data_IF_049588647170
#
_entry.id   IF_049588647170
#
_cell.length_a   1.000
_cell.length_b   1.000
_cell.length_c   1.000
_cell.angle_alpha   90.00
_cell.angle_beta   90.00
_cell.angle_gamma   90.00
#
_symmetry.space_group_name_H-M   'P 1'
#
loop_
_entity.id
_entity.type
_entity.pdbx_description
1 polymer ?
#
# COMPACT_ATOMS: atom_id res chain seq x y z
N UNK A 1 4.00 12.52 -75.56
CA UNK A 1 3.22 12.96 -73.83
C UNK A 1 3.15 11.60 -73.12
N UNK A 2 3.70 11.73 -71.73
CA UNK A 2 3.62 11.37 -70.57
C UNK A 2 3.98 10.07 -70.41
N UNK A 3 4.95 9.55 -70.06
CA UNK A 3 5.69 8.46 -68.85
C UNK A 3 4.70 8.35 -67.96
N UNK A 4 4.50 6.94 -67.72
CA UNK A 4 4.35 6.10 -66.36
C UNK A 4 4.96 5.18 -65.87
N UNK A 5 5.76 5.84 -65.03
CA UNK A 5 7.29 4.83 -63.80
C UNK A 5 5.98 3.64 -63.50
N UNK A 6 7.14 2.97 -62.85
CA UNK A 6 6.35 1.48 -62.39
C UNK A 6 6.32 1.42 -60.81
N UNK A 7 5.69 0.38 -60.43
CA UNK A 7 6.10 0.07 -58.62
C UNK A 7 6.26 -1.62 -58.65
N UNK A 8 7.44 -1.75 -58.90
CA UNK A 8 7.83 -3.54 -58.10
C UNK A 8 7.76 -3.11 -56.30
N UNK A 9 6.69 -3.82 -56.30
CA UNK A 9 6.49 -4.40 -54.93
C UNK A 9 7.36 -5.28 -54.29
N UNK A 10 8.39 -5.12 -53.26
CA UNK A 10 9.28 -6.02 -52.44
C UNK A 10 8.97 -6.21 -51.33
N UNK A 11 8.44 -7.45 -51.53
CA UNK A 11 7.95 -8.07 -50.08
C UNK A 11 8.69 -8.45 -49.13
N UNK A 12 9.22 -7.58 -48.33
CA UNK A 12 9.79 -7.66 -47.04
C UNK A 12 9.40 -9.10 -46.18
N UNK A 13 9.82 -10.06 -46.00
CA UNK A 13 9.17 -10.94 -45.38
C UNK A 13 10.23 -10.61 -44.03
N UNK A 14 9.48 -10.31 -42.75
CA UNK A 14 9.91 -9.83 -41.38
C UNK A 14 9.83 -11.03 -41.03
N UNK A 15 11.24 -11.56 -40.27
CA UNK A 15 11.28 -13.06 -39.99
C UNK A 15 11.12 -12.25 -38.50
N UNK A 16 9.92 -12.40 -37.97
CA UNK A 16 9.22 -12.65 -36.23
C UNK A 16 10.75 -13.23 -36.09
N UNK A 17 11.76 -12.74 -35.24
CA UNK A 17 12.57 -13.42 -34.49
C UNK A 17 11.94 -13.56 -33.24
N UNK A 18 11.26 -14.96 -32.89
CA UNK A 18 11.00 -15.39 -31.45
C UNK A 18 11.88 -15.17 -30.08
N UNK A 19 11.81 -13.98 -29.48
CA UNK A 19 13.07 -14.52 -28.48
C UNK A 19 12.16 -15.23 -27.45
N UNK A 20 12.90 -16.49 -27.37
CA UNK A 20 11.79 -17.30 -25.99
C UNK A 20 11.94 -16.23 -24.78
N UNK A 21 10.53 -15.95 -24.42
CA UNK A 21 10.62 -15.71 -23.15
C UNK A 21 11.70 -15.52 -22.19
N UNK A 22 12.39 -14.67 -21.80
CA UNK A 22 12.93 -14.46 -20.72
C UNK A 22 11.94 -14.63 -19.15
N UNK A 23 11.75 -15.79 -18.96
CA UNK A 23 11.64 -16.02 -17.83
C UNK A 23 12.23 -14.71 -16.81
N UNK A 24 11.39 -13.41 -16.27
CA UNK A 24 12.36 -12.83 -15.74
C UNK A 24 13.13 -12.67 -14.38
N UNK A 25 14.09 -12.93 -13.80
CA UNK A 25 14.70 -13.21 -12.90
C UNK A 25 13.88 -13.01 -11.71
N UNK A 26 13.83 -14.17 -10.93
CA UNK A 26 12.99 -13.49 -9.51
C UNK A 26 13.38 -12.43 -8.20
N UNK A 27 13.04 -12.12 -8.07
CA UNK A 27 13.43 -10.74 -7.22
C UNK A 27 12.77 -11.33 -5.79
N UNK A 28 14.30 -11.60 -5.11
CA UNK A 28 14.46 -11.70 -3.59
C UNK A 28 14.88 -10.60 -2.15
N UNK A 29 13.98 -9.81 -1.66
CA UNK A 29 14.44 -9.02 -0.88
C UNK A 29 15.26 -9.69 0.12
N UNK A 30 16.52 -8.85 0.34
CA UNK A 30 17.73 -9.75 1.49
C UNK A 30 18.34 -8.16 2.09
N UNK A 31 17.16 -7.76 3.50
CA UNK A 31 17.72 -6.92 4.34
C UNK A 31 18.44 -6.89 4.61
N UNK A 32 19.60 -7.89 4.89
CA UNK A 32 20.37 -7.79 5.64
C UNK A 32 21.84 -7.97 4.72
N UNK A 33 21.78 -8.27 3.18
CA UNK A 33 22.97 -8.68 2.82
C UNK A 33 23.80 -6.89 2.26
N UNK A 34 24.57 -7.41 2.67
CA UNK A 34 25.47 -6.18 2.06
C UNK A 34 26.86 -6.63 1.42
N UNK A 35 27.27 -7.82 1.28
CA UNK A 35 28.60 -8.00 0.67
C UNK A 35 28.33 -9.16 -0.18
N UNK A 36 28.92 -9.55 -1.21
CA UNK A 36 28.49 -10.12 -2.37
C UNK A 36 28.08 -11.88 -1.55
N UNK A 37 28.99 -12.48 -0.88
CA UNK A 37 28.16 -13.83 -0.32
C UNK A 37 27.07 -13.98 0.34
N UNK A 38 26.48 -13.04 1.34
CA UNK A 38 25.49 -12.64 1.39
C UNK A 38 24.14 -12.62 0.45
N UNK A 39 24.18 -12.08 -0.72
CA UNK A 39 23.63 -12.05 -1.71
C UNK A 39 23.48 -13.33 -2.26
N UNK A 40 24.59 -14.03 -2.61
CA UNK A 40 24.92 -15.51 -3.05
C UNK A 40 23.93 -16.36 -2.38
N UNK A 41 24.07 -16.61 -0.95
CA UNK A 41 24.17 -17.06 0.10
C UNK A 41 22.24 -17.64 -0.22
N UNK A 42 21.98 -16.01 -0.23
CA UNK A 42 20.17 -15.35 -0.38
C UNK A 42 19.82 -16.29 -1.81
N UNK A 43 20.10 -16.40 -2.86
CA UNK A 43 19.86 -16.86 -4.20
C UNK A 43 20.13 -18.56 -3.62
N UNK A 44 21.12 -18.54 -3.20
CA UNK A 44 21.09 -20.60 -2.94
C UNK A 44 20.08 -21.03 -2.31
N UNK A 45 19.67 -20.03 -0.48
CA UNK A 45 18.34 -20.49 -0.19
C UNK A 45 17.03 -20.50 -0.93
N UNK A 46 16.95 -19.69 -1.57
CA UNK A 46 15.37 -19.61 -2.63
C UNK A 46 15.75 -20.52 -3.11
N UNK A 47 16.86 -21.49 -4.27
CA UNK A 47 16.65 -22.71 -4.89
C UNK A 47 17.68 -22.48 -6.06
N UNK A 48 17.71 -23.38 -7.40
CA UNK A 48 17.86 -23.20 -8.94
C UNK A 48 16.72 -22.19 -9.70
N UNK A 49 17.21 -21.20 -10.39
CA UNK A 49 16.93 -20.58 -11.05
C UNK A 49 17.74 -19.20 -11.38
N UNK A 50 17.30 -18.09 -11.40
CA UNK A 50 17.62 -16.97 -11.90
C UNK A 50 17.06 -15.78 -11.03
N UNK A 51 17.92 -15.50 -10.53
CA UNK A 51 18.05 -14.14 -9.38
C UNK A 51 18.43 -12.83 -9.10
N UNK A 52 17.18 -12.19 -8.63
CA UNK A 52 17.71 -10.68 -8.45
C UNK A 52 17.39 -10.39 -6.88
N UNK A 53 18.52 -10.54 -6.23
CA UNK A 53 18.91 -10.04 -4.41
C UNK A 53 19.09 -8.93 -4.39
N UNK A 54 18.31 -8.09 -3.65
CA UNK A 54 18.46 -6.71 -3.30
C UNK A 54 18.11 -6.75 -1.96
N UNK A 55 18.77 -5.65 -1.59
CA UNK A 55 18.49 -4.98 -0.19
C UNK A 55 18.27 -2.90 -0.61
N UNK A 56 16.73 -3.21 0.03
CA UNK A 56 16.50 -1.71 -0.42
C UNK A 56 16.83 -0.53 0.39
N UNK A 57 17.39 -1.06 1.64
CA UNK A 57 17.74 0.04 2.88
C UNK A 57 19.27 0.28 2.43
N UNK A 58 20.01 -0.50 1.81
CA UNK A 58 21.08 -0.12 1.44
C UNK A 58 21.63 -0.01 -0.37
N UNK A 59 20.77 0.11 -0.64
CA UNK A 59 20.41 0.72 -2.33
C UNK A 59 21.42 -0.98 -2.59
N UNK A 60 21.59 -1.42 -2.55
CA UNK A 60 22.14 -3.08 -3.33
C UNK A 60 21.90 -3.91 -4.27
N UNK A 61 22.22 -4.01 -5.11
CA UNK A 61 21.53 -5.44 -6.22
C UNK A 61 22.72 -6.53 -6.43
N UNK A 62 22.21 -7.47 -6.43
CA UNK A 62 23.00 -8.45 -7.17
C UNK A 62 23.07 -9.52 -7.89
N UNK A 63 22.69 -9.78 -8.93
CA UNK A 63 21.76 -11.47 -10.18
C UNK A 63 22.93 -12.57 -9.53
N UNK A 64 21.67 -13.82 -9.38
CA UNK A 64 22.70 -14.91 -9.36
C UNK A 64 21.54 -15.73 -9.68
N UNK A 65 22.70 -16.42 -10.89
CA UNK A 65 21.74 -17.90 -11.50
C UNK A 65 22.24 -18.72 -10.75
N UNK A 66 21.45 -19.67 -10.26
CA UNK A 66 22.13 -21.03 -9.05
C UNK A 66 21.20 -21.99 -10.62
N UNK A 67 22.43 -23.15 -10.56
CA UNK A 67 21.87 -24.02 -11.66
C UNK A 67 20.13 -25.00 -11.09
N UNK A 68 19.76 -25.17 -11.52
CA UNK A 68 18.81 -26.13 -11.06
C UNK A 68 19.37 -27.70 -10.97
N UNK A 69 19.39 -27.77 -9.61
CA UNK A 69 19.99 -29.36 -9.93
C UNK A 69 18.63 -30.24 -10.45
N UNK A 70 18.94 -31.08 -11.91
CA UNK A 70 18.59 -32.08 -12.07
C UNK A 70 18.38 -32.87 -10.36
N UNK A 71 17.38 -33.65 -9.63
CA UNK A 71 17.51 -34.83 -8.68
C UNK A 71 18.51 -35.56 -8.85
N UNK A 72 19.41 -35.85 -8.48
CA UNK A 72 20.68 -36.99 -8.82
C UNK A 72 19.45 -38.42 -9.23
N UNK A 73 19.44 -38.89 -10.35
CA UNK A 73 19.42 -40.11 -10.41
C UNK A 73 20.39 -40.66 -10.12
N UNK A 74 20.42 -41.16 -9.01
CA UNK A 74 21.39 -41.77 -8.23
C UNK A 74 21.08 -43.65 -8.54
N UNK A 75 21.85 -43.90 -9.12
CA UNK A 75 21.76 -45.55 -9.93
C UNK A 75 21.87 -46.29 -7.98
N UNK A 76 22.04 -45.53 -7.21
CA UNK A 76 22.20 -46.44 -5.87
C UNK A 76 21.78 -46.00 -4.71
N UNK A 77 20.77 -46.27 -4.29
CA UNK A 77 19.89 -46.26 -3.02
C UNK A 77 18.86 -45.60 -2.87
N UNK A 78 17.39 -45.64 -2.60
CA UNK A 78 16.12 -45.93 -1.88
C UNK A 78 16.66 -44.65 -0.17
N UNK A 79 16.86 -43.63 -0.35
CA UNK A 79 16.33 -43.06 1.02
C UNK A 79 16.42 -41.49 1.06
N UNK A 80 15.28 -40.99 1.58
CA UNK A 80 14.49 -39.75 1.65
C UNK A 80 15.27 -38.93 2.57
N UNK A 81 15.87 -37.82 1.88
CA UNK A 81 16.18 -36.85 2.66
C UNK A 81 17.08 -35.97 2.97
N UNK A 82 17.49 -34.34 2.57
CA UNK A 82 18.63 -33.77 1.93
C UNK A 82 19.46 -33.35 1.08
N UNK A 83 18.56 -33.53 -0.28
CA UNK A 83 19.31 -32.76 -1.06
C UNK A 83 20.08 -31.34 -0.66
N UNK A 84 21.45 -31.64 -0.30
CA UNK A 84 22.40 -30.28 -0.58
C UNK A 84 22.81 -30.41 -2.09
N UNK A 85 22.00 -29.20 -2.29
CA UNK A 85 22.53 -28.66 -3.92
C UNK A 85 23.46 -28.07 -3.78
N UNK A 86 24.21 -28.78 -4.31
CA UNK A 86 26.18 -28.20 -4.61
C UNK A 86 26.17 -26.58 -5.10
N UNK A 87 26.74 -25.97 -3.78
CA UNK A 87 27.09 -24.60 -3.91
C UNK A 87 28.04 -24.31 -5.11
N UNK A 88 28.49 -24.92 -5.91
CA UNK A 88 29.61 -25.05 -6.91
C UNK A 88 29.54 -24.33 -8.35
N UNK A 89 28.16 -24.13 -8.79
CA UNK A 89 27.48 -23.75 -9.64
C UNK A 89 27.08 -21.92 -10.31
N UNK A 90 26.98 -21.76 -9.22
CA UNK A 90 26.23 -20.29 -8.83
C UNK A 90 27.20 -19.13 -9.73
N UNK A 91 26.52 -18.64 -10.56
CA UNK A 91 27.07 -17.73 -11.48
C UNK A 91 26.41 -16.11 -11.28
N UNK A 92 27.42 -15.08 -11.03
CA UNK A 92 27.02 -14.07 -10.74
C UNK A 92 26.82 -13.52 -12.49
N UNK A 93 25.58 -12.87 -12.46
CA UNK A 93 24.44 -12.19 -13.82
C UNK A 93 25.47 -10.76 -13.83
N UNK A 94 25.04 -10.24 -15.12
CA UNK A 94 24.83 -8.66 -14.60
C UNK A 94 23.00 -8.38 -14.76
N UNK A 95 23.44 -7.33 -13.21
CA UNK A 95 21.95 -6.51 -13.00
C UNK A 95 21.02 -5.78 -14.18
N UNK A 96 19.49 -5.84 -15.19
CA UNK A 96 19.25 -5.34 -15.87
C UNK A 96 19.56 -3.83 -15.44
N UNK A 97 19.55 -2.95 -16.44
CA UNK A 97 19.16 -1.44 -15.81
C UNK A 97 18.17 -0.94 -15.40
N UNK A 98 16.91 -1.73 -15.73
CA UNK A 98 15.28 -1.18 -14.72
C UNK A 98 15.25 -1.78 -13.62
N UNK A 99 16.02 -2.81 -13.50
CA UNK A 99 16.09 -3.57 -11.86
C UNK A 99 17.14 -2.43 -11.02
N UNK A 100 18.25 -2.04 -11.77
CA UNK A 100 18.78 -0.32 -10.83
C UNK A 100 17.71 0.30 -10.37
N UNK A 101 17.27 0.83 -11.49
CA UNK A 101 16.28 1.91 -11.68
C UNK A 101 15.53 2.05 -10.47
N UNK A 102 14.61 0.95 -10.89
CA UNK A 102 13.13 0.74 -9.58
C UNK A 102 13.89 0.57 -8.35
N UNK A 103 15.40 -0.10 -7.59
CA UNK A 103 15.68 -0.45 -6.64
C UNK A 103 15.99 1.23 -6.33
N UNK A 104 16.70 2.19 -7.12
CA UNK A 104 17.22 3.46 -6.75
C UNK A 104 15.82 4.24 -6.43
N UNK A 105 15.14 4.46 -7.17
CA UNK A 105 13.39 5.01 -6.44
C UNK A 105 12.71 4.49 -5.56
N UNK A 106 13.13 2.83 -5.09
CA UNK A 106 12.26 2.36 -4.28
C UNK A 106 13.02 2.33 -3.07
N UNK A 107 14.81 3.05 -3.35
CA UNK A 107 15.38 3.29 -1.95
C UNK A 107 15.09 4.48 -1.56
N UNK A 108 14.79 5.28 -2.05
CA UNK A 108 14.94 7.30 -2.34
C UNK A 108 13.20 7.24 -1.26
N UNK A 109 12.05 6.15 -1.71
CA UNK A 109 11.20 6.20 -0.92
C UNK A 109 11.09 5.86 0.04
N UNK A 110 11.78 4.91 0.79
CA UNK A 110 12.15 4.41 2.01
C UNK A 110 13.21 4.98 2.94
N UNK A 111 13.96 5.98 2.37
CA UNK A 111 14.75 6.81 3.35
C UNK A 111 13.81 8.15 3.30
N UNK A 112 12.77 8.32 2.52
CA UNK A 112 12.26 9.94 2.73
C UNK A 112 10.69 9.34 3.66
N UNK A 113 10.34 8.22 3.07
CA UNK A 113 8.97 7.84 4.07
C UNK A 113 9.48 7.05 5.10
N UNK A 114 10.89 7.46 5.96
CA UNK A 114 10.59 6.87 7.62
C UNK A 114 11.07 5.42 7.33
N UNK A 115 11.85 5.07 6.42
CA UNK A 115 12.21 3.61 6.29
C UNK A 115 10.73 2.44 5.93
N UNK A 116 10.17 2.86 5.31
CA UNK A 116 8.85 1.90 4.17
C UNK A 116 7.88 2.41 3.33
N UNK A 117 8.23 1.12 2.65
CA UNK A 117 7.35 1.46 1.34
C UNK A 117 5.88 1.80 1.23
N UNK A 118 5.51 2.03 2.36
CA UNK A 118 4.06 2.26 3.35
C UNK A 118 4.38 3.18 4.08
N UNK A 119 4.82 4.42 3.87
CA UNK A 119 4.46 5.91 4.88
C UNK A 119 3.57 6.24 5.19
N UNK A 120 2.95 6.81 6.10
CA UNK A 120 1.80 7.33 6.61
C UNK A 120 1.52 8.93 7.09
N UNK A 121 1.30 9.31 5.97
CA UNK A 121 0.99 10.71 6.38
C UNK A 121 -0.26 11.55 7.07
N UNK A 122 -0.66 12.60 7.57
CA UNK A 122 -1.87 12.99 7.84
C UNK A 122 -2.12 14.69 7.45
N UNK A 123 -3.12 14.59 6.70
CA UNK A 123 -3.63 16.02 6.34
C UNK A 123 -4.97 15.85 7.38
N UNK A 124 -5.42 17.66 7.33
CA UNK A 124 -6.46 18.20 7.65
C UNK A 124 -7.12 18.48 6.54
N UNK A 125 -8.57 18.23 6.52
CA UNK A 125 -9.56 18.22 5.41
C UNK A 125 -9.61 19.53 5.38
N UNK A 126 -9.53 20.47 6.21
CA UNK A 126 -10.30 21.80 6.16
C UNK A 126 -8.74 22.57 5.27
N UNK A 127 -7.54 22.15 5.57
CA UNK A 127 -6.55 22.71 5.19
C UNK A 127 -6.23 22.52 3.70
N UNK A 128 -6.72 21.85 2.93
CA UNK A 128 -5.99 21.31 1.25
C UNK A 128 -7.88 21.95 0.79
N UNK A 129 -8.87 22.38 0.77
CA UNK A 129 -9.86 22.34 -0.05
C UNK A 129 -10.50 21.06 -0.15
N UNK A 130 -10.31 20.24 1.12
CA UNK A 130 -10.94 18.78 0.34
C UNK A 130 -11.93 19.46 0.07
N UNK A 131 -13.40 18.64 -0.32
CA UNK A 131 -14.47 18.62 -0.17
C UNK A 131 -15.05 17.68 1.34
N UNK A 132 -15.89 19.04 2.17
CA UNK A 132 -16.24 18.09 3.24
C UNK A 132 -15.37 18.76 4.15
N UNK A 133 -13.86 19.42 4.03
CA UNK A 133 -13.19 19.97 5.28
C UNK A 133 -14.05 20.57 6.87
N UNK A 134 -15.80 21.00 6.27
CA UNK A 134 -16.20 21.54 7.68
C UNK A 134 -16.48 20.05 8.04
N UNK A 135 -17.22 18.81 7.44
CA UNK A 135 -18.03 17.72 7.63
C UNK A 135 -17.04 17.31 8.71
N UNK A 136 -17.49 16.03 9.24
CA UNK A 136 -16.82 14.82 10.32
C UNK A 136 -16.81 13.65 9.66
N UNK A 137 -16.07 13.10 10.18
CA UNK A 137 -15.97 11.51 9.91
C UNK A 137 -17.13 11.09 9.73
N UNK A 138 -18.39 11.33 10.44
CA UNK A 138 -19.45 10.63 10.40
C UNK A 138 -20.12 10.98 9.33
N UNK A 139 -20.23 12.24 8.74
CA UNK A 139 -20.56 12.13 7.94
C UNK A 139 -20.10 12.31 6.35
N UNK A 140 -18.96 11.82 6.53
CA UNK A 140 -18.18 11.26 5.26
C UNK A 140 -18.52 9.42 5.21
N UNK A 141 -18.46 8.68 6.36
CA UNK A 141 -18.79 7.38 6.03
C UNK A 141 -20.10 7.19 5.50
N UNK A 142 -21.29 7.75 6.14
CA UNK A 142 -22.82 7.83 5.52
C UNK A 142 -22.78 8.39 4.31
N UNK A 143 -21.77 8.87 3.50
CA UNK A 143 -22.08 9.20 2.23
C UNK A 143 -20.70 8.87 0.70
N UNK A 144 -21.20 7.97 -0.15
CA UNK A 144 -19.88 7.49 -0.56
C UNK A 144 -19.23 8.31 -1.53
N UNK A 145 -20.26 9.06 -2.07
CA UNK A 145 -20.22 10.09 -3.12
C UNK A 145 -19.36 11.25 -2.36
N UNK A 146 -19.59 11.64 -0.81
CA UNK A 146 -18.30 12.20 -0.70
C UNK A 146 -17.15 11.46 -0.13
N UNK A 147 -17.05 10.24 -0.04
CA UNK A 147 -15.70 8.94 -0.08
C UNK A 147 -14.89 9.40 -0.49
N UNK A 148 -15.35 9.27 -2.17
CA UNK A 148 -15.23 9.27 -3.14
C UNK A 148 -14.36 10.48 -3.27
N UNK A 149 -15.20 11.90 -3.31
CA UNK A 149 -14.61 12.81 -3.38
C UNK A 149 -13.32 13.26 -2.48
N UNK A 150 -13.08 13.00 -1.29
CA UNK A 150 -11.97 13.49 -0.78
C UNK A 150 -10.97 12.18 -0.98
N UNK A 151 -11.48 10.90 -1.14
CA UNK A 151 -9.83 10.01 -1.87
C UNK A 151 -9.27 10.90 -2.90
N UNK A 152 -10.00 11.05 -4.01
CA UNK A 152 -9.71 11.61 -5.21
C UNK A 152 -8.74 13.17 -4.79
N UNK A 153 -9.66 13.82 -4.18
CA UNK A 153 -8.61 14.70 -3.48
C UNK A 153 -7.43 14.76 -3.01
N UNK A 154 -7.26 13.68 -2.32
CA UNK A 154 -6.27 14.07 -0.99
C UNK A 154 -5.10 12.44 -2.21
N UNK A 155 -5.61 11.84 -3.17
CA UNK A 155 -4.83 10.72 -3.82
C UNK A 155 -4.05 12.00 -5.15
N UNK A 156 -4.70 13.87 -5.32
CA UNK A 156 -3.81 14.34 -5.86
C UNK A 156 -2.68 14.88 -5.92
N UNK A 157 -1.81 14.86 -7.19
CA UNK A 157 -0.27 15.49 -6.48
C UNK A 157 0.11 16.71 -6.00
N UNK A 158 -0.48 17.51 -6.27
CA UNK A 158 -0.59 18.58 -5.69
C UNK A 158 -0.57 18.60 -4.06
N UNK A 159 -1.74 18.12 -3.23
CA UNK A 159 -2.18 17.72 -2.20
C UNK A 159 -0.63 16.85 -1.81
N UNK A 160 -0.47 15.74 -2.13
CA UNK A 160 0.55 14.60 -1.58
C UNK A 160 1.76 15.69 -2.07
N UNK A 161 2.10 16.12 -2.96
CA UNK A 161 3.50 17.50 -2.42
C UNK A 161 3.34 18.12 -1.65
N UNK A 162 2.32 18.91 -0.89
CA UNK A 162 2.17 19.91 -0.01
C UNK A 162 2.05 18.95 1.06
N UNK A 163 1.45 18.03 1.40
CA UNK A 163 1.32 17.53 2.66
C UNK A 163 3.20 16.23 2.67
N UNK A 164 3.84 16.06 2.07
CA UNK A 164 4.86 15.23 2.14
C UNK A 164 5.85 15.70 2.03
N UNK A 165 6.14 16.90 1.43
CA UNK A 165 6.81 17.73 0.89
C UNK A 165 7.49 17.32 -0.74
N UNK A 166 7.95 18.44 -1.17
CA UNK A 166 8.12 17.96 -2.93
C UNK A 166 9.66 16.85 -3.34
N UNK A 167 10.54 16.16 -2.33
CA UNK A 167 11.24 15.68 -2.56
C UNK A 167 10.41 13.85 -2.29
N UNK A 168 9.77 13.54 -1.20
CA UNK A 168 9.04 12.48 -0.86
C UNK A 168 7.73 12.41 -2.81
N UNK A 169 7.15 13.42 -3.00
CA UNK A 169 6.20 13.26 -3.40
C UNK A 169 6.70 12.86 -5.35
N UNK A 170 8.28 13.77 -5.15
CA UNK A 170 8.87 13.02 -6.49
C UNK A 170 9.05 11.68 -6.62
N UNK A 171 9.87 11.39 -5.81
CA UNK A 171 11.19 9.95 -5.07
C UNK A 171 9.41 8.56 -5.49
N UNK A 172 7.94 9.04 -4.92
CA UNK A 172 6.89 8.44 -5.11
C UNK A 172 6.25 8.33 -6.61
N UNK A 173 6.44 9.59 -7.38
CA UNK A 173 6.38 9.54 -8.77
C UNK A 173 6.96 8.50 -9.48
N UNK A 174 8.49 8.92 -9.40
CA UNK A 174 9.79 8.00 -10.05
C UNK A 174 9.73 6.59 -10.27
N UNK A 175 9.18 6.09 -8.88
CA UNK A 175 9.00 4.68 -8.67
C UNK A 175 7.43 4.30 -9.29
N UNK A 176 6.16 5.32 -9.51
CA UNK A 176 5.25 4.52 -10.16
C UNK A 176 5.41 4.88 -11.62
N UNK A 177 6.19 5.71 -11.98
CA UNK A 177 6.51 6.11 -13.13
C UNK A 177 6.79 5.29 -14.19
N UNK A 178 7.68 4.03 -13.97
CA UNK A 178 8.30 3.19 -14.14
C UNK A 178 7.60 2.07 -14.88
N UNK A 179 8.24 1.87 -15.96
CA UNK A 179 7.68 1.60 -17.07
C UNK A 179 7.96 0.03 -16.99
N UNK A 180 8.71 -0.61 -16.27
CA UNK A 180 9.26 -2.04 -15.91
C UNK A 180 9.18 -2.18 -14.65
N UNK A 181 8.78 -3.43 -14.11
CA UNK A 181 8.81 -3.81 -12.36
C UNK A 181 9.86 -4.99 -12.98
N UNK A 182 10.61 -5.05 -12.28
CA UNK A 182 11.30 -6.18 -12.05
C UNK A 182 11.58 -6.82 -10.48
N UNK A 183 11.87 -6.16 -9.43
CA UNK A 183 11.95 -6.17 -8.19
C UNK A 183 10.41 -6.80 -7.60
N UNK A 184 8.89 -5.85 -8.05
CA UNK A 184 8.04 -5.85 -7.35
C UNK A 184 7.85 -4.57 -6.35
N UNK A 185 8.53 -3.79 -6.61
CA UNK A 185 8.25 -2.43 -5.46
C UNK A 185 7.27 -1.40 -5.76
N UNK A 186 6.97 -1.10 -6.98
CA UNK A 186 6.03 -0.34 -7.21
C UNK A 186 4.56 -1.26 -6.92
N UNK A 187 4.15 -2.12 -7.01
CA UNK A 187 3.64 -3.24 -6.10
C UNK A 187 2.77 -2.86 -4.68
N UNK A 188 4.63 -2.76 -4.11
CA UNK A 188 4.53 -2.58 -2.83
C UNK A 188 4.28 -1.08 -2.19
N UNK A 189 4.51 -0.68 -3.16
CA UNK A 189 4.19 0.98 -2.64
C UNK A 189 3.03 1.05 -2.19
N UNK A 190 2.75 1.90 -1.00
CA UNK A 190 1.05 2.13 -0.60
C UNK A 190 1.55 3.21 0.55
N UNK A 191 0.75 4.75 -0.04
CA UNK A 191 0.70 5.68 0.33
C UNK A 191 -0.54 5.32 1.27
N UNK A 192 -0.58 5.85 2.73
CA UNK A 192 -2.18 5.92 3.96
C UNK A 192 -1.89 6.92 4.40
N UNK A 193 -3.01 7.75 4.02
CA UNK A 193 -3.44 9.32 4.17
C UNK A 193 -4.73 9.04 5.21
N UNK A 194 -3.67 10.15 6.71
CA UNK A 194 -4.91 10.26 7.76
C UNK A 194 -5.58 11.12 7.30
N UNK A 195 -6.97 11.25 7.08
CA UNK A 195 -7.50 12.37 6.51
C UNK A 195 -8.15 12.40 7.88
N UNK A 196 -7.59 13.42 8.78
CA UNK A 196 -8.07 14.45 10.16
C UNK A 196 -9.64 15.86 9.56
N UNK A 197 -10.65 15.43 10.19
CA UNK A 197 -11.92 15.89 10.05
C UNK A 197 -12.02 17.21 11.11
N UNK A 198 -13.06 18.37 10.78
CA UNK A 198 -13.15 19.65 11.30
C UNK A 198 -13.36 19.01 12.91
N UNK A 199 -13.96 18.23 13.59
CA UNK A 199 -14.22 18.18 14.62
C UNK A 199 -12.58 17.11 15.54
N UNK A 200 -12.07 16.61 14.63
CA UNK A 200 -10.90 15.95 14.79
C UNK A 200 -10.85 14.35 14.49
N UNK A 201 -12.51 13.45 14.52
CA UNK A 201 -12.46 12.52 14.00
C UNK A 201 -11.60 12.41 12.59
N UNK A 202 -11.46 11.25 12.32
CA UNK A 202 -10.46 10.70 10.95
C UNK A 202 -10.66 9.15 9.92
N UNK A 203 -10.09 9.54 9.19
CA UNK A 203 -10.03 7.89 8.64
C UNK A 203 -8.86 8.00 7.85
N UNK A 204 -8.80 6.78 7.09
CA UNK A 204 -7.61 6.54 6.11
C UNK A 204 -7.60 6.31 4.66
N UNK A 205 -7.39 7.11 3.50
CA UNK A 205 -7.07 6.74 2.35
C UNK A 205 -6.39 5.89 1.65
N UNK A 206 -5.87 5.42 1.64
CA UNK A 206 -4.69 4.36 0.65
C UNK A 206 -4.28 4.77 -0.97
N UNK A 207 -3.67 5.21 -1.07
CA UNK A 207 -2.90 5.51 -2.72
C UNK A 207 -1.87 3.97 -2.69
N UNK A 208 -2.20 3.60 -3.78
CA UNK A 208 -1.67 2.81 -4.25
C UNK A 208 -1.27 1.90 -5.79
N UNK A 209 -1.05 1.33 -6.49
CA UNK A 209 -1.12 0.88 -7.78
C UNK A 209 -2.75 0.09 -7.73
N UNK A 210 -3.21 -0.21 -6.91
CA UNK A 210 -4.76 -0.75 -7.30
C UNK A 210 -5.38 0.49 -7.26
N UNK A 211 -4.88 1.26 -6.81
CA UNK A 211 -5.53 2.59 -6.48
C UNK A 211 -5.21 3.64 -6.13
N UNK A 212 -4.91 4.12 -7.55
CA UNK A 212 -4.00 5.33 -8.16
C UNK A 212 -4.83 7.03 -7.61
N UNK A 213 -6.18 6.60 -7.81
CA UNK A 213 -6.94 7.73 -7.05
C UNK A 213 -7.01 8.00 -5.83
N UNK A 214 -6.75 7.49 -4.91
CA UNK A 214 -6.82 6.75 -3.37
C UNK A 214 -8.41 6.08 -3.30
N UNK A 215 -8.24 5.30 -1.92
CA UNK A 215 -9.17 4.54 -1.43
C UNK A 215 -9.75 5.04 -0.58
N UNK A 216 -10.63 4.88 0.51
CA UNK A 216 -11.03 5.14 1.60
C UNK A 216 -11.18 4.05 1.76
N UNK A 217 -10.24 3.61 3.11
CA UNK A 217 -10.38 2.25 3.69
C UNK A 217 -11.16 1.94 4.62
N UNK A 218 -12.19 1.06 4.30
CA UNK A 218 -13.26 0.69 5.02
C UNK A 218 -13.33 -0.22 6.47
N UNK A 219 -14.11 0.54 7.58
CA UNK A 219 -13.71 0.40 8.63
C UNK A 219 -12.71 0.85 9.30
N UNK A 220 -11.99 2.13 8.95
CA UNK A 220 -10.82 2.83 9.06
C UNK A 220 -11.56 4.13 10.03
N UNK A 221 -12.39 4.60 9.80
CA UNK A 221 -12.84 5.81 10.54
C UNK A 221 -12.77 5.43 12.11
N UNK A 222 -12.47 6.82 12.70
CA UNK A 222 -12.46 7.02 13.98
C UNK A 222 -12.54 8.11 14.41
N UNK A 223 -13.42 8.23 16.07
CA UNK A 223 -13.12 9.96 16.93
C UNK A 223 -12.15 10.16 16.94
N UNK A 224 -12.10 11.20 17.86
CA UNK A 224 -10.68 12.23 17.53
C UNK A 224 -9.80 10.93 18.72
N UNK A 225 -10.44 10.61 19.81
CA UNK A 225 -9.78 9.51 20.78
C UNK A 225 -9.65 8.08 20.22
N UNK A 226 -9.89 7.96 19.09
CA UNK A 226 -9.41 7.04 18.49
C UNK A 226 -10.04 5.56 18.85
N UNK A 227 -11.43 5.60 18.74
CA UNK A 227 -12.52 4.76 19.14
C UNK A 227 -13.25 4.46 17.52
N UNK A 228 -13.28 3.36 17.15
CA UNK A 228 -14.23 3.54 16.00
C UNK A 228 -15.37 3.84 15.97
N UNK A 229 -15.80 4.77 14.35
CA UNK A 229 -16.76 5.00 14.42
C UNK A 229 -17.27 3.50 13.47
N UNK A 230 -18.95 3.37 14.13
CA UNK A 230 -19.22 1.99 13.23
C UNK A 230 -19.37 2.26 11.80
N UNK A 231 -19.82 1.83 10.47
CA UNK A 231 -19.97 1.56 9.30
C UNK A 231 -21.57 1.16 9.14
N UNK A 232 -21.20 -0.31 9.65
CA UNK A 232 -22.42 -1.33 9.60
C UNK A 232 -23.07 -1.17 10.91
N UNK A 233 -24.53 -2.10 11.45
CA UNK A 233 -24.69 -2.44 12.05
C UNK A 233 -24.44 -3.57 13.14
N UNK A 234 -23.65 -4.11 12.68
CA UNK A 234 -22.43 -5.40 13.32
C UNK A 234 -21.54 -4.69 14.12
N UNK A 235 -20.83 -3.50 13.76
CA UNK A 235 -20.04 -2.62 14.51
C UNK A 235 -20.03 -2.37 15.43
N UNK A 236 -21.55 -1.92 15.79
CA UNK A 236 -22.71 -1.11 16.64
C UNK A 236 -22.75 -2.26 18.01
N UNK A 237 -21.88 -2.55 18.79
CA UNK A 237 -21.30 -3.55 19.63
C UNK A 237 -20.17 -3.13 20.67
N UNK A 238 -20.33 -2.71 21.81
CA UNK A 238 -19.44 -2.58 22.35
C UNK A 238 -19.81 -1.11 23.78
N UNK A 239 -18.31 -0.59 23.91
CA UNK A 239 -18.61 0.40 24.76
C UNK A 239 -18.05 1.60 24.14
N UNK A 240 -18.10 2.84 24.17
CA UNK A 240 -17.36 4.12 23.79
C UNK A 240 -17.35 5.19 25.01
N UNK A 241 -16.32 5.76 25.15
CA UNK A 241 -15.65 6.74 26.39
C UNK A 241 -16.50 7.89 25.89
N UNK A 242 -16.75 8.94 26.19
CA UNK A 242 -16.73 10.40 25.82
C UNK A 242 -16.12 11.32 26.80
N UNK A 243 -16.18 12.57 26.53
CA UNK A 243 -16.16 14.09 27.53
C UNK A 243 -14.41 13.59 27.96
N UNK A 244 -14.46 14.76 28.91
CA UNK A 244 -13.32 15.27 29.50
C UNK A 244 -12.00 13.95 30.38
N UNK A 245 -13.28 12.93 30.88
CA UNK A 245 -12.39 11.46 31.10
C UNK A 245 -11.63 10.77 29.94
N UNK A 246 -11.78 10.80 28.69
CA UNK A 246 -11.59 10.01 27.60
C UNK A 246 -10.61 11.40 26.71
N UNK A 247 -10.84 12.76 27.15
CA UNK A 247 -10.55 13.47 26.00
C UNK A 247 -11.00 13.58 24.52
N UNK A 248 -12.05 12.66 24.31
CA UNK A 248 -12.79 12.58 22.89
C UNK A 248 -14.09 13.55 23.09
N UNK A 249 -13.66 14.76 22.64
CA UNK A 249 -14.63 15.54 21.61
C UNK A 249 -15.53 15.19 20.91
N UNK A 250 -15.26 14.37 19.90
CA UNK A 250 -15.94 14.01 19.12
C UNK A 250 -17.25 13.06 18.81
N UNK A 251 -17.94 12.85 19.82
CA UNK A 251 -18.48 11.93 20.40
C UNK A 251 -19.99 12.58 20.27
N UNK A 252 -20.27 13.47 19.92
CA UNK A 252 -21.16 14.23 19.78
C UNK A 252 -22.34 13.62 18.71
N UNK A 253 -21.61 13.52 17.77
CA UNK A 253 -22.53 12.54 16.30
C UNK A 253 -22.84 11.32 16.72
N UNK A 254 -21.98 10.36 17.36
CA UNK A 254 -21.62 8.87 17.25
C UNK A 254 -23.31 8.18 17.98
N UNK A 255 -24.02 8.42 18.64
CA UNK A 255 -25.62 8.27 19.13
C UNK A 255 -26.40 8.19 18.03
N UNK A 256 -26.44 9.51 16.73
CA UNK A 256 -27.57 9.36 15.56
C UNK A 256 -26.67 9.31 15.08
N UNK A 257 -25.59 8.47 14.56
CA UNK A 257 -24.68 8.13 13.64
C UNK A 257 -25.58 6.29 14.07
N UNK A 258 -25.04 6.10 15.28
CA UNK A 258 -25.25 4.87 15.24
C UNK A 258 -26.97 4.20 15.20
N UNK A 259 -28.02 5.20 15.57
CA UNK A 259 -28.95 5.23 15.27
C UNK A 259 -29.62 5.36 13.38
N UNK A 260 -29.25 5.64 13.00
CA UNK A 260 -29.24 5.93 11.21
C UNK A 260 -28.78 4.49 10.90
N UNK A 261 -27.60 3.46 11.25
CA UNK A 261 -27.48 2.38 11.02
C UNK A 261 -28.42 1.23 11.79
N UNK A 262 -29.29 1.58 12.33
CA UNK A 262 -30.37 0.76 12.61
C UNK A 262 -30.50 0.45 14.66
N UNK A 263 -29.31 0.65 15.45
CA UNK A 263 -29.30 0.54 16.34
C UNK A 263 -31.04 1.61 17.58
N UNK A 264 -31.01 0.99 18.40
CA UNK A 264 -32.41 1.80 19.58
C UNK A 264 -31.01 2.43 20.05
N UNK A 265 -31.74 3.50 20.34
CA UNK A 265 -31.32 4.16 21.54
C UNK A 265 -31.93 5.02 22.40
N UNK A 266 -31.30 4.57 23.83
CA UNK A 266 -31.79 4.90 25.24
C UNK A 266 -30.98 5.77 25.71
N UNK A 267 -31.32 7.04 26.58
CA UNK A 267 -30.79 7.92 27.49
C UNK A 267 -30.95 7.28 29.16
N UNK A 268 -29.60 8.02 29.37
CA UNK A 268 -29.35 7.58 30.95
C UNK A 268 -28.93 9.00 31.43
N UNK A 269 -29.46 9.51 32.62
CA UNK A 269 -28.66 10.73 33.44
C UNK A 269 -29.45 11.50 33.27
N UNK A 270 -29.05 13.00 34.23
CA UNK A 270 -30.05 13.68 33.49
C UNK A 270 -28.05 14.93 33.05
N UNK A 271 -28.20 15.75 31.88
CA UNK A 271 -27.71 16.33 31.81
C UNK A 271 -27.27 16.78 30.25
N UNK A 272 -25.99 17.73 29.72
CA UNK A 272 -25.79 18.10 28.53
C UNK A 272 -24.39 17.07 27.88
N UNK A 273 -23.78 16.51 28.80
CA UNK A 273 -22.64 16.45 28.37
C UNK A 273 -21.92 14.21 28.12
N UNK A 274 -22.19 14.13 27.04
CA UNK A 274 -21.77 12.53 26.70
C UNK A 274 -20.57 12.34 27.39
N UNK A 275 -20.84 11.40 28.48
CA UNK A 275 -19.23 10.44 29.14
C UNK A 275 -19.31 9.05 28.29
N UNK A 276 -20.70 8.73 27.87
CA UNK A 276 -19.79 7.36 26.95
C UNK A 276 -21.44 6.84 26.45
N UNK A 277 -21.41 5.68 25.93
CA UNK A 277 -22.22 5.23 25.04
C UNK A 277 -22.10 3.54 24.89
N UNK A 278 -22.99 2.59 25.70
CA UNK A 278 -22.90 1.38 25.50
C UNK A 278 -24.20 0.60 24.72
N UNK A 279 -23.48 -0.20 23.72
CA UNK A 279 -23.95 -0.95 22.90
C UNK A 279 -24.24 -2.17 23.26
N UNK A 280 -25.31 -3.27 23.05
CA UNK A 280 -25.61 -4.75 23.43
C UNK A 280 -26.70 -5.02 22.58
N UNK A 281 -27.00 -5.96 21.60
CA UNK A 281 -27.90 -6.56 20.83
C UNK A 281 -28.40 -4.99 20.00
N UNK A 282 -27.94 -4.45 19.84
CA UNK A 282 -28.40 -3.91 18.83
C UNK A 282 -29.11 -2.62 20.14
N UNK A 283 -29.12 -2.89 21.10
CA UNK A 283 -29.77 -1.56 21.87
C UNK A 283 -28.44 -0.96 22.48
N UNK A 284 -28.36 0.73 21.96
CA UNK A 284 -27.50 1.43 22.99
C UNK A 284 -27.92 2.49 23.87
N UNK A 285 -27.18 2.75 25.10
CA UNK A 285 -27.05 3.29 26.20
C UNK A 285 -26.09 4.58 26.39
N UNK A 286 -26.83 5.60 26.08
CA UNK A 286 -26.44 6.68 26.08
C UNK A 286 -26.44 7.35 27.17
N UNK A 287 -24.91 7.47 27.96
CA UNK A 287 -24.97 8.31 29.76
C UNK A 287 -24.17 9.52 29.40
N UNK A 288 -25.23 10.27 30.16
CA UNK A 288 -25.41 11.85 29.89
C UNK A 288 -24.77 12.29 31.86
N UNK A 289 -24.10 12.73 31.75
CA UNK A 289 -24.09 13.77 32.93
C UNK A 289 -24.26 15.51 33.05
N UNK A 290 -24.19 16.17 33.76
CA UNK A 290 -24.27 17.54 33.90
C UNK A 290 -22.91 18.03 33.54
#
# INVERSE_FOLDING_TARGET
>A
MIKSIGFISIAVAATAIFTPNQASAEAIPCGYCERSFEFKQAAQNFGGGDHLVYNLHSNKIERWIIPQGNPPTNPFNDQPGAGILAADGATKGSVPQGARNELQSGHEVVVLGNGTLSPRFQVNAGDFGIPGGDKTAYDVIRNDNLKTQISDAVADFETIDAITGHDFATAYMDLKGLATTYLGLRQQLKLLIKVKMSDGSYFYVEVSEAHPFGEFIDGSARTEGGQLIPETIDQVQGTWEGGATSGDMSMGGMAGHMAALGAEISYSGSGSTLVGISCGAGVCVVTMIE
#
